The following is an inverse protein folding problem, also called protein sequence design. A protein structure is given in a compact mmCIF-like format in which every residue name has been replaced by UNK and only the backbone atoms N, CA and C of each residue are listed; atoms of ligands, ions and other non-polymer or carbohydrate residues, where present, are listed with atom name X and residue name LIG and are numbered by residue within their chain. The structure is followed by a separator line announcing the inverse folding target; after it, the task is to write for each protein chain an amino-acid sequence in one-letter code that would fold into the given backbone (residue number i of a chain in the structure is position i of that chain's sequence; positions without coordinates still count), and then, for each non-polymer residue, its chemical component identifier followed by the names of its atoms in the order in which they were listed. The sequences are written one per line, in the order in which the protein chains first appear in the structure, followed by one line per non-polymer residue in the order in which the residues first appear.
data_IF_415452461716
#
_entry.id   IF_415452461716
#
_cell.length_a   1.000
_cell.length_b   1.000
_cell.length_c   1.000
_cell.angle_alpha   90.00
_cell.angle_beta   90.00
_cell.angle_gamma   90.00
#
_symmetry.space_group_name_H-M   'P 1'
#
loop_
_entity.id
_entity.type
_entity.pdbx_description
1 polymer ?
#
# COMPACT_ATOMS: atom_id res chain seq x y z
N UNK A 1 -3.78 3.18 7.64
CA UNK A 1 -3.66 2.19 7.04
C UNK A 1 -4.38 2.17 5.80
N UNK A 2 -4.04 1.76 4.98
CA UNK A 2 -4.49 1.24 3.62
C UNK A 2 -4.67 -0.57 3.34
N UNK A 3 -6.19 -0.53 2.62
CA UNK A 3 -6.05 -2.03 2.14
C UNK A 3 -6.44 -1.90 0.22
N UNK A 4 -6.05 -2.93 -0.14
CA UNK A 4 -5.57 -3.40 -1.61
C UNK A 4 -6.27 -4.70 -1.53
N UNK A 5 -7.03 -5.28 -2.41
CA UNK A 5 -7.75 -6.61 -2.91
C UNK A 5 -7.68 -6.57 -4.05
N UNK A 6 -7.05 -7.47 -4.96
CA UNK A 6 -7.35 -7.91 -6.22
C UNK A 6 -8.05 -9.32 -6.37
N UNK A 7 -9.26 -9.36 -7.24
CA UNK A 7 -9.68 -10.63 -7.36
C UNK A 7 -9.65 -11.17 -9.01
N UNK A 8 -8.71 -10.69 -9.79
CA UNK A 8 -8.07 -11.10 -11.16
C UNK A 8 -6.32 -11.51 -11.04
N UNK A 9 -5.43 -10.53 -12.12
CA UNK A 9 -4.38 -10.31 -11.55
C UNK A 9 -3.32 -9.23 -10.61
N UNK A 10 -2.10 -9.26 -10.75
CA UNK A 10 -1.33 -8.44 -10.01
C UNK A 10 -2.10 -7.00 -10.13
N UNK A 11 -2.55 -5.99 -9.13
CA UNK A 11 -3.06 -5.24 -9.05
C UNK A 11 -2.62 -3.63 -8.58
N UNK A 12 -2.65 -2.56 -9.18
CA UNK A 12 -2.23 -1.39 -8.57
C UNK A 12 -3.55 -0.36 -8.40
N UNK A 13 -3.31 0.61 -7.37
CA UNK A 13 -3.73 1.63 -7.61
C UNK A 13 -3.64 3.13 -6.67
N UNK A 14 -3.44 3.97 -7.13
CA UNK A 14 -3.30 4.92 -6.42
C UNK A 14 -5.02 5.37 -5.40
N UNK A 15 -3.67 5.66 -4.27
CA UNK A 15 -4.65 5.62 -3.21
C UNK A 15 -4.61 6.56 -2.06
N UNK A 16 -5.31 7.92 -1.83
CA UNK A 16 -5.34 8.91 -0.80
C UNK A 16 -4.95 8.21 0.77
N UNK A 17 -4.27 8.13 1.58
CA UNK A 17 -4.15 7.81 2.88
C UNK A 17 -4.44 9.06 3.69
N UNK A 18 -4.57 9.85 3.66
CA UNK A 18 -4.61 11.41 4.76
C UNK A 18 -3.07 11.25 4.98
N UNK A 19 -2.26 10.82 5.38
CA UNK A 19 -1.02 10.83 5.65
C UNK A 19 0.58 10.88 4.54
N UNK A 20 0.79 12.57 4.65
CA UNK A 20 1.62 12.60 3.78
C UNK A 20 2.73 12.38 4.12
N UNK A 21 3.78 12.05 3.61
CA UNK A 21 5.57 12.29 3.58
C UNK A 21 5.78 10.73 4.74
N UNK A 22 4.47 9.51 4.81
CA UNK A 22 4.73 8.50 5.84
C UNK A 22 5.15 7.27 4.37
N UNK A 23 5.77 6.33 5.47
CA UNK A 23 6.28 5.20 4.81
C UNK A 23 5.37 3.99 5.20
N UNK A 24 5.50 2.99 4.56
CA UNK A 24 4.54 1.96 5.05
C UNK A 24 4.86 0.80 4.50
N UNK A 25 4.56 -0.31 4.77
CA UNK A 25 4.93 -1.80 4.51
C UNK A 25 3.62 -2.59 4.50
N UNK A 26 3.89 -3.82 3.64
CA UNK A 26 2.48 -4.35 3.62
C UNK A 26 3.10 -5.72 4.86
N UNK A 27 1.99 -5.59 5.43
CA UNK A 27 2.09 -6.48 6.73
C UNK A 27 1.48 -8.27 6.12
N UNK A 28 0.91 -8.26 5.07
CA UNK A 28 0.49 -9.38 4.50
C UNK A 28 1.69 -10.14 3.61
N UNK A 29 3.13 -9.44 3.58
CA UNK A 29 4.51 -9.93 3.64
C UNK A 29 4.33 -10.63 2.11
N UNK A 30 3.63 -10.01 0.78
CA UNK A 30 3.49 -10.33 -0.24
C UNK A 30 4.28 -9.40 -1.05
N UNK A 31 4.53 -8.41 -0.72
CA UNK A 31 5.25 -6.64 -1.22
C UNK A 31 6.38 -6.73 -0.32
N UNK A 32 7.94 -7.22 -0.67
CA UNK A 32 8.59 -6.62 0.17
C UNK A 32 9.10 -4.91 0.23
N UNK A 33 8.83 -4.04 -0.84
CA UNK A 33 9.28 -2.89 -0.88
C UNK A 33 8.33 -1.88 -0.18
N UNK A 34 9.16 -1.08 0.58
CA UNK A 34 8.68 -0.10 1.40
C UNK A 34 8.20 1.13 0.40
N UNK A 35 6.91 1.96 0.75
CA UNK A 35 6.58 2.84 -0.05
C UNK A 35 6.32 4.27 0.68
N UNK A 36 6.23 5.28 0.10
CA UNK A 36 6.45 6.38 0.96
C UNK A 36 5.27 7.20 0.34
N UNK A 37 4.33 7.93 0.66
CA UNK A 37 3.19 8.72 0.87
C UNK A 37 3.74 10.48 0.26
N UNK A 38 3.54 11.12 -1.23
CA UNK A 38 3.74 12.32 -1.38
C UNK A 38 3.29 13.79 -0.59
N UNK A 39 3.71 14.79 -0.63
CA UNK A 39 3.34 15.85 0.62
C UNK A 39 1.67 15.75 0.68
N UNK A 40 0.75 15.54 -0.68
CA UNK A 40 -0.42 15.21 -0.28
C UNK A 40 -1.28 14.46 0.35
N UNK A 41 -0.29 13.26 0.58
CA UNK A 41 -0.97 11.74 1.23
C UNK A 41 -0.50 10.83 0.36
N UNK A 42 -0.73 10.96 -1.20
CA UNK A 42 -1.23 9.87 -1.85
C UNK A 42 0.15 9.07 -1.90
N UNK A 43 -0.42 7.88 -2.33
CA UNK A 43 0.50 6.75 -2.74
C UNK A 43 0.19 5.76 -3.59
N UNK A 44 0.95 5.16 -4.86
CA UNK A 44 0.44 4.04 -5.71
C UNK A 44 0.56 2.95 -4.58
N UNK A 45 -0.50 1.88 -4.72
CA UNK A 45 -0.56 0.64 -3.53
C UNK A 45 -0.52 -0.50 -4.66
N UNK A 46 0.21 -1.86 -4.28
CA UNK A 46 0.40 -2.83 -5.16
C UNK A 46 -0.56 -3.65 -4.30
N UNK A 47 -0.98 -5.39 -5.24
CA UNK A 47 -1.49 -6.31 -4.45
C UNK A 47 -1.58 -7.40 -5.51
N UNK A 48 -0.88 -8.21 -4.97
CA UNK A 48 -0.96 -9.87 -5.67
C UNK A 48 -2.10 -10.10 -6.69
N UNK A 49 -2.28 -10.79 -7.49
CA UNK A 49 -3.32 -11.62 -7.76
C UNK A 49 -4.29 -11.92 -7.26
N UNK A 50 -5.57 -12.18 -6.97
CA UNK A 50 -6.52 -13.48 -6.07
C UNK A 50 -5.91 -13.33 -4.71
N UNK A 51 -5.68 -11.89 -4.31
CA UNK A 51 -5.21 -11.79 -3.00
C UNK A 51 -5.18 -10.22 -2.32
N UNK A 52 -5.05 -9.64 -1.64
CA UNK A 52 -5.04 -8.59 -0.14
C UNK A 52 -3.57 -8.50 0.45
N UNK A 53 -3.66 -7.18 0.01
CA UNK A 53 -2.40 -6.71 0.81
C UNK A 53 -2.68 -5.88 2.11
N UNK A 54 -2.21 -5.37 2.86
CA UNK A 54 -2.84 -4.71 4.07
C UNK A 54 -1.65 -3.47 4.34
N UNK A 55 -1.52 -2.34 4.02
CA UNK A 55 -0.47 -1.56 4.32
C UNK A 55 -0.74 -0.55 5.72
N UNK A 56 0.42 -0.67 6.57
CA UNK A 56 0.61 -0.18 7.57
C UNK A 56 1.51 1.02 7.20
N UNK A 57 1.52 1.93 8.16
CA UNK A 57 2.32 2.36 8.31
C UNK A 57 3.58 2.03 9.32
N UNK A 58 5.01 2.45 9.06
CA UNK A 58 5.99 2.20 9.16
C UNK A 58 6.09 3.15 10.58
N UNK A 59 5.84 2.52 11.57
CA UNK A 59 6.82 2.83 13.52
C UNK A 59 8.32 2.96 13.29
N UNK A 60 8.68 4.06 14.04
CA UNK A 60 9.96 4.43 14.23
C UNK A 60 10.38 3.25 15.81
#
# INVERSE_FOLDING_TARGET
MAVLLSNGMDGTKNMETGAPNTTYFDITVHIAELITTNDDGWVKLQCKANSVSVWVPKQD
#
